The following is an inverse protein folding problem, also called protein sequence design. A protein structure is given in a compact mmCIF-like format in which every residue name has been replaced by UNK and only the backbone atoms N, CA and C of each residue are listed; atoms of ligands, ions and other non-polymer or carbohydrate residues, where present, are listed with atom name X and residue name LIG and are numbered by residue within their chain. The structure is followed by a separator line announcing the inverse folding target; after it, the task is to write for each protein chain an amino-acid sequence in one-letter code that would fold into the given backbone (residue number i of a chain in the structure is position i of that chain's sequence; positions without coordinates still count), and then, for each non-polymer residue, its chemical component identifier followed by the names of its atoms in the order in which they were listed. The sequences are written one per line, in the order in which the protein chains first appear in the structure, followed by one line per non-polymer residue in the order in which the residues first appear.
data_IF_269326958956
#
_entry.id   IF_269326958956
#
_cell.length_a   1.000
_cell.length_b   1.000
_cell.length_c   1.000
_cell.angle_alpha   90.00
_cell.angle_beta   90.00
_cell.angle_gamma   90.00
#
_symmetry.space_group_name_H-M   'P 1'
#
loop_
_entity.id
_entity.type
_entity.pdbx_description
1 polymer ?
#
# COMPACT_ATOMS: atom_id res chain seq x y z
N UNK A 1 -3.71 1.03 -19.36
CA UNK A 1 -4.15 0.44 -18.55
C UNK A 1 -3.34 -0.17 -17.21
N UNK A 2 -1.96 0.60 -17.37
CA UNK A 2 -1.07 0.21 -16.57
C UNK A 2 -0.75 1.52 -15.32
N UNK A 3 -2.01 2.53 -15.17
CA UNK A 3 -1.40 3.33 -14.42
C UNK A 3 -2.09 3.36 -12.84
N UNK A 4 -3.60 2.45 -13.02
CA UNK A 4 -4.35 1.83 -11.94
C UNK A 4 -4.04 1.46 -10.66
N UNK A 5 -3.06 0.72 -10.94
CA UNK A 5 -2.34 0.23 -9.52
C UNK A 5 -1.69 1.02 -8.88
N UNK A 6 -1.45 2.06 -8.97
CA UNK A 6 -0.86 3.41 -8.28
C UNK A 6 -1.68 4.08 -7.29
N UNK A 7 -3.13 4.32 -7.97
CA UNK A 7 -4.25 4.73 -6.89
C UNK A 7 -4.55 4.12 -6.12
N UNK A 8 -4.81 3.04 -6.05
CA UNK A 8 -5.07 2.31 -4.76
C UNK A 8 -4.65 2.68 -3.75
N UNK A 9 -3.32 2.72 -3.83
CA UNK A 9 -2.34 3.26 -2.36
C UNK A 9 -2.60 4.40 -1.97
N UNK A 10 -3.03 5.38 -2.64
CA UNK A 10 -3.54 6.54 -2.40
C UNK A 10 -4.79 6.67 -1.57
N UNK A 11 -5.65 6.26 -1.85
CA UNK A 11 -7.08 5.80 -1.22
C UNK A 11 -7.01 5.50 0.31
N UNK A 12 -6.11 5.54 0.79
CA UNK A 12 -6.30 4.75 1.97
C UNK A 12 -5.06 6.40 3.37
N UNK A 13 -4.98 7.23 2.42
CA UNK A 13 -4.14 8.57 2.75
C UNK A 13 -4.78 9.99 2.63
N UNK A 14 -6.31 9.59 2.48
CA UNK A 14 -7.02 10.74 2.10
C UNK A 14 -7.90 10.93 3.59
N UNK A 15 -8.20 10.33 4.30
CA UNK A 15 -8.73 10.69 5.44
C UNK A 15 -7.90 11.07 6.80
N UNK A 16 -6.73 11.01 6.83
CA UNK A 16 -5.56 12.23 7.63
C UNK A 16 -4.22 12.84 6.75
N UNK A 17 -4.29 13.83 6.36
CA UNK A 17 -2.85 14.31 5.85
C UNK A 17 -2.03 14.24 6.44
N UNK A 18 -1.92 13.51 7.36
CA UNK A 18 -0.12 13.19 8.16
C UNK A 18 0.43 12.57 7.00
N UNK A 19 1.80 12.98 6.38
CA UNK A 19 2.45 12.08 5.91
C UNK A 19 2.89 10.94 6.92
N UNK A 20 2.40 9.40 6.88
CA UNK A 20 1.78 8.75 8.23
C UNK A 20 3.07 7.36 7.97
N UNK A 21 4.01 7.06 8.62
CA UNK A 21 4.59 6.15 8.44
C UNK A 21 4.15 5.04 8.49
N UNK A 22 3.87 4.06 7.86
CA UNK A 22 2.83 2.96 7.74
C UNK A 22 3.67 1.84 9.05
N UNK A 23 2.31 1.76 9.86
CA UNK A 23 2.52 0.95 10.98
C UNK A 23 1.38 -0.44 10.95
N UNK A 24 1.79 -1.48 11.94
CA UNK A 24 0.68 -2.38 12.11
C UNK A 24 -0.90 -1.66 11.93
N UNK A 25 -0.72 -1.17 12.73
CA UNK A 25 -1.93 0.04 13.26
C UNK A 25 -2.55 0.30 12.12
N UNK A 26 -1.65 0.89 10.86
CA UNK A 26 -2.34 1.46 9.50
C UNK A 26 -2.90 0.64 8.87
N UNK A 27 -2.20 -0.80 8.88
CA UNK A 27 -2.57 -2.04 8.11
C UNK A 27 -3.86 -2.34 8.94
N UNK A 28 -4.14 -2.34 10.27
CA UNK A 28 -5.11 -2.82 10.86
C UNK A 28 -6.27 -2.34 10.40
N UNK A 29 -6.52 -0.59 10.33
CA UNK A 29 -7.22 0.19 10.13
C UNK A 29 -7.39 -0.03 8.45
N UNK A 30 -6.72 -0.51 7.51
CA UNK A 30 -7.36 -0.32 6.30
C UNK A 30 -7.91 -1.50 5.69
N UNK A 31 -7.35 -3.11 6.73
CA UNK A 31 -8.30 -3.93 6.78
C UNK A 31 -9.86 -3.97 6.87
N UNK A 32 -9.79 -2.99 8.29
CA UNK A 32 -11.19 -3.17 8.88
C UNK A 32 -11.94 -2.10 7.75
N UNK A 33 -10.94 -1.10 7.62
CA UNK A 33 -12.00 -0.11 6.54
C UNK A 33 -12.24 -1.39 4.94
N UNK A 34 -12.00 -2.37 4.52
CA UNK A 34 -12.18 -2.58 3.03
C UNK A 34 -13.30 -4.03 3.85
N UNK A 35 -13.27 -4.69 4.66
CA UNK A 35 -14.37 -5.40 5.29
C UNK A 35 -15.31 -4.91 5.60
N UNK A 36 -15.35 -3.79 6.18
CA UNK A 36 -17.01 -2.87 6.09
C UNK A 36 -16.96 -1.89 5.00
N UNK A 37 -17.03 -2.06 3.92
CA UNK A 37 -16.67 -1.50 2.27
C UNK A 37 -17.88 -1.65 2.16
N UNK A 38 -19.20 -1.01 2.19
CA UNK A 38 -20.04 -1.81 1.50
C UNK A 38 -20.56 -1.79 -0.11
N UNK A 39 -20.60 -2.71 -0.40
CA UNK A 39 -21.20 -3.43 -2.47
C UNK A 39 -19.29 -3.05 -2.85
N UNK A 40 -18.62 -3.94 -2.06
CA UNK A 40 -17.34 -4.18 -2.56
C UNK A 40 -17.56 -5.98 -3.53
N UNK A 41 -16.35 -5.30 -4.54
CA UNK A 41 -16.42 -7.02 -5.47
C UNK A 41 -16.06 -7.56 -4.63
N UNK A 42 -14.90 -7.50 -3.50
CA UNK A 42 -13.80 -8.45 -2.90
C UNK A 42 -14.24 -8.52 -1.40
N UNK A 43 -13.67 -9.77 -1.01
CA UNK A 43 -14.29 -10.08 0.24
C UNK A 43 -12.92 -10.46 0.55
N UNK A 44 -12.48 -10.19 1.89
CA UNK A 44 -11.08 -9.63 2.63
C UNK A 44 -11.05 -10.90 3.99
N UNK A 45 -10.12 -11.39 4.18
CA UNK A 45 -9.16 -12.41 5.28
C UNK A 45 -8.03 -12.09 5.65
N UNK A 46 -7.77 -12.26 6.86
CA UNK A 46 -6.47 -11.95 7.58
C UNK A 46 -5.94 -13.10 8.73
N UNK A 47 -4.45 -13.88 8.45
CA UNK A 47 -4.33 -14.23 9.40
C UNK A 47 -3.48 -12.91 10.35
N UNK A 48 -3.26 -13.51 11.70
CA UNK A 48 -2.75 -12.83 12.43
C UNK A 48 -1.57 -13.09 13.91
N UNK A 49 -0.81 -12.69 13.68
CA UNK A 49 0.56 -13.03 14.60
C UNK A 49 0.25 -12.00 16.07
N UNK A 50 -0.31 -12.59 17.19
CA UNK A 50 -0.48 -11.62 18.10
C UNK A 50 -1.83 -10.95 17.51
N UNK A 51 -1.36 -9.43 17.46
CA UNK A 51 -2.80 -8.37 17.14
C UNK A 51 -2.20 -8.33 15.91
N UNK A 52 -1.12 -8.18 15.51
CA UNK A 52 -0.70 -7.63 14.14
C UNK A 52 -1.18 -9.01 12.49
N UNK A 53 -1.99 -7.90 11.64
CA UNK A 53 -2.01 -8.67 10.14
C UNK A 53 -0.64 -8.80 10.02
N UNK A 54 -0.60 -10.77 9.52
CA UNK A 54 0.31 -10.72 9.14
C UNK A 54 0.09 -11.62 7.37
N UNK A 55 -1.11 -11.74 7.31
CA UNK A 55 -1.02 -12.12 5.88
C UNK A 55 -2.83 -11.30 5.52
N UNK A 56 -2.56 -10.73 4.74
CA UNK A 56 -4.30 -10.46 4.06
C UNK A 56 -4.43 -11.27 2.20
N UNK A 57 -5.46 -11.82 2.50
CA UNK A 57 -6.24 -12.71 1.48
C UNK A 57 -7.25 -11.68 0.76
N UNK A 58 -7.43 -11.56 -0.40
CA UNK A 58 -8.31 -11.07 -1.11
C UNK A 58 -9.02 -12.22 -2.01
N UNK A 59 -10.98 -11.92 -1.84
CA UNK A 59 -11.69 -12.91 -2.66
C UNK A 59 -12.30 -11.81 -3.53
N UNK A 60 -12.42 -12.35 -4.71
CA UNK A 60 -13.12 -11.90 -5.76
C UNK A 60 -14.68 -12.45 -5.95
N UNK A 61 -15.65 -11.52 -5.93
CA UNK A 61 -16.72 -12.07 -5.69
C UNK A 61 -17.06 -12.24 -6.76
N UNK A 62 -18.07 -13.51 -7.13
CA UNK A 62 -19.02 -13.48 -8.59
C UNK A 62 -19.90 -14.26 -8.04
N UNK A 63 -21.60 -14.40 -8.60
CA UNK A 63 -22.57 -14.56 -8.78
C UNK A 63 -23.92 -13.81 -8.25
N UNK A 64 -25.06 -14.59 -8.06
CA UNK A 64 -25.55 -13.34 -7.91
C UNK A 64 -25.99 -13.06 -6.20
N UNK A 65 -27.02 -12.35 -5.42
CA UNK A 65 -27.36 -12.54 -4.63
C UNK A 65 -27.47 -13.50 -3.57
N UNK A 66 -28.33 -14.71 -3.84
CA UNK A 66 -28.29 -16.10 -3.15
C UNK A 66 -27.23 -16.69 -3.55
N UNK A 67 -25.75 -16.97 -4.69
CA UNK A 67 -25.01 -18.00 -4.78
C UNK A 67 -24.07 -16.93 -4.91
N UNK A 68 -23.30 -16.47 -4.10
CA UNK A 68 -22.00 -15.79 -3.90
C UNK A 68 -20.60 -16.86 -3.91
N UNK A 69 -19.93 -16.64 -5.07
CA UNK A 69 -18.82 -17.63 -5.50
C UNK A 69 -17.60 -16.83 -4.70
N UNK A 70 -16.88 -17.25 -4.19
CA UNK A 70 -15.09 -16.57 -3.56
C UNK A 70 -14.18 -17.28 -4.32
N UNK A 71 -13.60 -16.60 -4.77
CA UNK A 71 -12.03 -16.83 -5.98
C UNK A 71 -11.17 -16.15 -5.23
N UNK A 72 -9.94 -16.70 -5.26
CA UNK A 72 -8.58 -16.21 -4.50
C UNK A 72 -8.07 -15.36 -5.21
N UNK A 73 -7.63 -13.89 -4.79
CA UNK A 73 -7.53 -13.15 -6.20
C UNK A 73 -5.84 -12.32 -6.14
N UNK A 74 -5.74 -12.03 -4.54
CA UNK A 74 -4.91 -11.65 -4.21
C UNK A 74 -4.64 -11.97 -2.51
N UNK A 75 -2.75 -12.23 -2.53
CA UNK A 75 -2.59 -12.41 -1.33
C UNK A 75 -1.58 -11.02 -0.87
N UNK A 76 -1.06 -10.58 0.58
CA UNK A 76 -0.69 -9.92 1.04
C UNK A 76 0.12 -10.01 2.19
N UNK A 77 1.44 -10.51 2.16
CA UNK A 77 2.26 -10.82 3.28
C UNK A 77 3.08 -9.49 3.82
N UNK A 78 3.13 -9.13 5.03
CA UNK A 78 3.22 -8.08 5.22
C UNK A 78 4.48 -8.43 6.79
N UNK A 79 5.71 -7.56 6.79
CA UNK A 79 6.57 -7.55 7.48
C UNK A 79 7.11 -6.67 8.53
N UNK A 80 6.79 -6.50 9.66
CA UNK A 80 7.06 -5.37 10.66
C UNK A 80 8.52 -5.36 11.35
N UNK A 81 9.39 -3.93 11.51
CA UNK A 81 10.32 -3.60 12.47
C UNK A 81 9.22 -3.93 13.71
N UNK A 82 10.77 -3.88 14.81
CA UNK A 82 10.33 -4.44 16.48
C UNK A 82 9.16 -3.11 16.94
N UNK A 83 9.82 -1.84 16.42
CA UNK A 83 9.05 -0.55 16.96
C UNK A 83 7.02 -0.25 15.93
N UNK A 84 7.39 -1.39 15.03
CA UNK A 84 5.71 -2.04 14.65
C UNK A 84 5.70 -0.97 13.19
N UNK A 85 6.82 -0.33 12.83
CA UNK A 85 6.50 -0.29 11.40
C UNK A 85 6.76 -0.73 10.51
N UNK A 86 6.02 -0.65 9.20
CA UNK A 86 5.57 -1.52 8.30
C UNK A 86 7.27 -1.82 7.09
N UNK A 87 7.86 -2.64 7.31
CA UNK A 87 9.15 -2.93 6.29
C UNK A 87 8.78 -3.01 4.83
N UNK A 88 8.04 -3.88 5.26
CA UNK A 88 7.73 -5.07 3.97
C UNK A 88 6.52 -5.35 3.64
N UNK A 89 5.79 -5.38 1.98
CA UNK A 89 4.29 -5.73 1.59
C UNK A 89 5.02 -6.82 0.50
N UNK A 90 4.89 -8.26 0.44
CA UNK A 90 4.45 -8.86 -0.59
C UNK A 90 3.40 -9.21 -1.12
N UNK A 91 3.21 -9.01 -2.21
CA UNK A 91 1.71 -9.11 -2.92
C UNK A 91 1.98 -10.47 -4.01
N UNK A 92 0.99 -11.35 -3.80
CA UNK A 92 1.24 -12.53 -4.65
C UNK A 92 -0.40 -12.46 -5.33
N UNK A 93 -0.45 -13.13 -6.56
CA UNK A 93 -1.58 -13.55 -7.10
C UNK A 93 -2.01 -15.19 -7.37
N UNK A 94 -3.25 -14.93 -7.69
CA UNK A 94 -3.83 -16.50 -7.66
C UNK A 94 -3.60 -16.85 -9.01
N UNK A 95 -3.24 -18.01 -9.84
CA UNK A 95 -2.40 -18.61 -10.20
C UNK A 95 -3.77 -19.99 -10.87
N UNK A 96 -4.71 -19.84 -11.24
CA UNK A 96 -6.14 -20.31 -11.79
C UNK A 96 -5.56 -21.66 -12.13
N UNK A 97 -4.24 -21.63 -13.10
CA UNK A 97 -4.08 -23.16 -13.94
C UNK A 97 -3.48 -23.49 -12.93
N UNK A 98 -3.05 -23.26 -12.04
CA UNK A 98 -1.91 -23.84 -11.05
C UNK A 98 -2.44 -24.16 -9.67
N UNK A 99 -3.24 -23.81 -9.44
CA UNK A 99 -3.98 -23.48 -7.74
C UNK A 99 -2.93 -23.16 -7.15
N UNK A 100 -2.10 -22.24 -6.93
CA UNK A 100 -1.33 -21.67 -6.16
C UNK A 100 -1.07 -20.52 -6.13
N UNK A 101 -0.31 -19.48 -5.25
CA UNK A 101 -0.12 -18.30 -5.04
C UNK A 101 1.25 -17.90 -6.23
N UNK A 102 1.44 -17.44 -6.85
CA UNK A 102 2.39 -16.42 -7.01
C UNK A 102 3.01 -15.26 -7.33
N UNK A 103 4.12 -15.17 -6.61
CA UNK A 103 4.66 -14.22 -6.58
C UNK A 103 4.64 -12.67 -7.66
N UNK A 104 4.32 -11.43 -7.01
CA UNK A 104 3.95 -10.58 -8.05
C UNK A 104 5.17 -9.67 -7.96
N UNK A 105 4.75 -8.67 -6.54
CA UNK A 105 5.54 -8.05 -6.47
C UNK A 105 5.59 -7.68 -4.87
N UNK A 106 6.75 -6.75 -4.77
CA UNK A 106 7.30 -6.30 -3.29
C UNK A 106 6.89 -5.11 -3.20
N UNK A 107 6.69 -4.48 -2.08
CA UNK A 107 7.31 -3.01 -1.83
C UNK A 107 7.81 -2.89 -0.30
N UNK A 108 9.14 -2.24 -0.05
CA UNK A 108 9.86 -2.25 1.02
C UNK A 108 9.69 -0.46 1.21
N UNK A 109 9.54 -0.52 2.08
CA UNK A 109 9.30 0.22 3.25
C UNK A 109 10.59 0.81 4.03
N UNK A 110 11.03 2.50 4.40
CA UNK A 110 12.23 2.89 5.13
C UNK A 110 11.90 4.19 5.60
N UNK A 111 12.76 4.55 6.65
CA UNK A 111 12.39 5.92 7.60
C UNK A 111 14.03 5.90 8.23
N UNK A 112 14.17 6.20 7.48
CA UNK A 112 15.44 7.48 7.61
C UNK A 112 15.57 8.46 7.89
N UNK A 113 15.73 9.27 9.55
CA UNK A 113 15.51 10.03 10.64
C UNK A 113 14.24 11.03 9.94
N UNK A 114 13.87 12.10 8.76
CA UNK A 114 12.87 12.35 8.40
C UNK A 114 12.80 12.30 7.00
N UNK A 115 13.21 11.26 6.13
CA UNK A 115 13.03 11.14 5.11
C UNK A 115 12.56 9.46 4.92
N UNK A 116 10.98 9.72 4.56
CA UNK A 116 10.18 8.06 4.65
C UNK A 116 10.32 7.78 3.25
N UNK A 117 10.93 6.49 2.56
CA UNK A 117 10.52 6.31 1.02
C UNK A 117 10.27 4.54 1.02
N UNK A 118 9.12 4.31 -0.11
CA UNK A 118 9.03 3.27 -0.33
C UNK A 118 9.12 2.74 -1.79
N UNK A 119 10.03 1.87 -1.98
CA UNK A 119 9.94 1.11 -3.12
C UNK A 119 9.26 0.16 -4.02
N UNK A 120 9.57 0.09 -5.18
CA UNK A 120 8.30 -0.97 -5.70
C UNK A 120 9.48 -1.89 -6.40
N UNK A 121 9.32 -2.99 -6.48
CA UNK A 121 9.76 -3.90 -7.24
C UNK A 121 9.05 -5.04 -7.78
N UNK A 122 9.28 -5.69 -8.96
CA UNK A 122 8.63 -6.96 -9.53
C UNK A 122 9.38 -8.36 -9.04
N UNK A 123 8.84 -9.12 -8.85
CA UNK A 123 8.88 -10.44 -8.65
C UNK A 123 9.78 -11.15 -10.28
N UNK A 124 10.69 -11.27 -10.51
CA UNK A 124 11.08 -12.61 -11.62
C UNK A 124 11.33 -13.67 -11.81
N UNK A 125 9.81 -14.39 -12.07
CA UNK A 125 9.79 -15.91 -11.94
C UNK A 125 10.89 -17.18 -12.68
N UNK A 126 11.44 -15.94 -13.29
CA UNK A 126 12.71 -17.21 -14.14
C UNK A 126 14.29 -17.11 -12.93
N UNK A 127 14.04 -15.90 -12.58
CA UNK A 127 15.26 -15.77 -11.77
C UNK A 127 15.41 -16.02 -10.42
N UNK A 128 13.84 -16.38 -9.70
CA UNK A 128 13.01 -16.61 -8.71
C UNK A 128 13.60 -15.59 -7.75
N UNK A 129 13.84 -14.47 -7.96
CA UNK A 129 13.85 -13.18 -7.12
C UNK A 129 13.29 -11.72 -7.57
N UNK A 130 13.16 -10.64 -6.57
CA UNK A 130 13.15 -9.91 -7.11
C UNK A 130 14.01 -8.80 -7.61
N UNK A 131 13.53 -8.11 -8.64
CA UNK A 131 14.16 -7.29 -9.61
C UNK A 131 14.34 -5.78 -8.59
N UNK A 132 15.90 -5.12 -9.47
CA UNK A 132 15.92 -3.75 -8.50
C UNK A 132 14.74 -3.30 -8.16
N UNK A 133 14.20 -2.25 -7.38
CA UNK A 133 13.06 -1.53 -7.39
C UNK A 133 12.91 -0.37 -8.61
N UNK A 134 11.80 -0.18 -9.53
CA UNK A 134 11.65 0.49 -10.97
C UNK A 134 10.93 1.24 -10.59
N UNK A 135 10.40 1.70 -9.62
CA UNK A 135 8.93 2.91 -8.54
C UNK A 135 10.08 3.11 -7.13
N UNK A 136 10.48 4.31 -6.76
CA UNK A 136 10.55 4.87 -5.35
C UNK A 136 9.88 6.54 -5.05
N UNK A 137 8.79 6.22 -4.48
CA UNK A 137 8.56 7.42 -3.85
C UNK A 137 9.10 8.07 -2.09
N UNK A 138 9.44 9.09 -2.08
CA UNK A 138 10.21 9.77 -1.60
C UNK A 138 9.14 10.64 -0.50
N UNK A 139 8.73 10.42 1.06
CA UNK A 139 8.20 11.57 1.73
C UNK A 139 9.37 12.45 2.62
N UNK A 140 9.55 14.01 2.45
CA UNK A 140 10.48 14.69 3.14
C UNK A 140 9.65 14.95 4.12
N UNK A 141 9.69 14.17 5.64
CA UNK A 141 8.86 14.60 7.08
C UNK A 141 9.52 15.79 7.07
N UNK A 142 8.64 17.34 7.71
CA UNK A 142 9.09 18.20 8.05
C UNK A 142 8.33 18.65 9.65
N UNK A 143 9.43 18.05 10.72
CA UNK A 143 8.63 17.96 12.12
C UNK A 143 7.79 19.48 12.47
N UNK A 144 8.31 20.27 12.01
CA UNK A 144 8.14 21.87 12.15
C UNK A 144 6.99 22.50 11.14
N UNK A 145 6.80 21.86 10.45
CA UNK A 145 5.95 22.82 8.85
C UNK A 145 5.16 21.74 8.91
N UNK A 146 3.69 22.50 8.39
CA UNK A 146 2.38 22.04 7.75
C UNK A 146 2.87 21.33 6.53
N UNK A 147 4.10 21.82 5.81
CA UNK A 147 4.27 21.69 4.37
C UNK A 147 4.95 20.38 4.18
N UNK A 148 5.14 19.00 3.23
CA UNK A 148 5.47 17.97 3.52
C UNK A 148 5.25 17.70 1.95
N UNK A 149 6.94 17.20 1.66
CA UNK A 149 6.88 16.82 0.13
C UNK A 149 7.48 15.60 -0.53
N UNK A 150 6.59 15.06 -1.22
CA UNK A 150 6.35 13.73 -1.64
C UNK A 150 7.15 13.77 -3.61
N UNK A 151 8.42 13.15 -3.37
CA UNK A 151 8.89 13.36 -4.46
C UNK A 151 8.62 11.85 -5.22
N UNK A 152 8.09 11.65 -6.48
CA UNK A 152 7.80 10.20 -7.37
C UNK A 152 9.45 10.35 -8.48
N UNK A 153 9.94 8.92 -7.80
CA UNK A 153 11.30 8.51 -9.14
C UNK A 153 10.89 7.28 -9.48
N UNK A 154 11.01 6.86 -10.83
CA UNK A 154 11.72 6.14 -11.98
C UNK A 154 12.42 5.62 -12.02
N UNK A 155 13.22 4.51 -12.35
CA UNK A 155 14.19 3.79 -13.07
C UNK A 155 13.77 3.46 -14.43
N UNK A 156 14.38 3.92 -15.37
CA UNK A 156 14.40 3.31 -16.45
C UNK A 156 14.75 2.02 -16.68
N UNK A 157 14.48 1.54 -17.85
CA UNK A 157 15.08 0.08 -18.22
C UNK A 157 16.94 -0.16 -18.19
N UNK A 158 17.33 -0.77 -17.99
CA UNK A 158 18.73 -1.12 -17.82
C UNK A 158 19.50 0.26 -16.91
N UNK A 159 18.90 1.08 -16.56
CA UNK A 159 19.44 2.01 -15.76
C UNK A 159 19.72 1.77 -14.58
N UNK A 160 21.01 2.13 -14.15
CA UNK A 160 20.94 2.57 -12.06
C UNK A 160 20.52 3.62 -11.15
N UNK A 161 20.05 4.69 -12.26
CA UNK A 161 19.75 5.96 -11.89
C UNK A 161 18.27 5.71 -12.29
N UNK A 162 17.95 6.48 -11.25
CA UNK A 162 16.26 7.39 -11.01
C UNK A 162 15.79 8.72 -11.68
N UNK A 163 14.59 8.57 -12.90
CA UNK A 163 14.45 9.44 -12.85
C UNK A 163 13.06 10.66 -12.06
N UNK A 164 13.39 11.90 -11.83
CA UNK A 164 12.29 12.07 -11.45
C UNK A 164 11.17 12.68 -12.04
N UNK A 165 9.65 11.67 -11.59
CA UNK A 165 8.88 11.99 -12.41
C UNK A 165 7.66 12.98 -12.28
N UNK A 166 7.57 12.43 -10.73
CA UNK A 166 6.89 14.15 -10.38
C UNK A 166 6.88 14.64 -8.79
N UNK A 167 7.05 15.96 -8.94
CA UNK A 167 7.17 16.04 -6.93
C UNK A 167 5.67 16.74 -6.89
N UNK A 168 5.28 16.58 -5.46
CA UNK A 168 3.95 17.20 -4.89
C UNK A 168 4.25 17.49 -3.32
N UNK A 169 3.73 19.26 -3.33
CA UNK A 169 3.70 19.74 -1.85
C UNK A 169 2.59 19.36 -1.25
N UNK A 170 2.39 18.66 -0.03
CA UNK A 170 1.95 18.54 0.62
C UNK A 170 1.18 19.43 1.68
N UNK A 171 0.25 20.19 2.43
CA UNK A 171 0.18 21.17 2.77
C UNK A 171 -0.72 20.72 3.86
N UNK A 172 -0.73 20.55 5.09
CA UNK A 172 -1.63 19.65 6.00
C UNK A 172 -2.66 21.44 6.53
N UNK A 173 -3.30 21.36 6.39
CA UNK A 173 -4.61 22.49 6.86
C UNK A 173 -5.09 21.70 8.51
N UNK A 174 -4.09 22.71 9.72
CA UNK A 174 -4.39 23.08 11.02
C UNK A 174 -6.28 22.52 11.20
N UNK A 175 -6.44 21.24 11.84
CA UNK A 175 -8.20 21.03 12.47
C UNK A 175 -8.56 22.17 13.12
N UNK A 176 -8.09 23.15 12.97
CA UNK A 176 -8.83 24.41 13.41
C UNK A 176 -9.82 24.64 12.87
N UNK A 177 -9.56 24.58 10.92
CA UNK A 177 -10.84 25.14 10.19
C UNK A 177 -11.56 24.11 9.81
N UNK A 178 -11.84 22.86 10.46
CA UNK A 178 -12.53 21.50 10.03
C UNK A 178 -13.58 21.88 10.75
N UNK A 179 -13.72 22.14 11.94
CA UNK A 179 -15.04 22.70 12.77
C UNK A 179 -15.74 24.19 12.34
N UNK A 180 -15.51 24.71 11.35
CA UNK A 180 -15.78 25.82 11.32
C UNK A 180 -17.03 25.58 9.95
N UNK A 181 -16.72 24.09 9.53
CA UNK A 181 -17.87 23.68 8.23
C UNK A 181 -18.80 22.80 7.80
N UNK A 182 -18.60 22.06 9.44
CA UNK A 182 -19.59 21.18 9.80
C UNK A 182 -21.31 21.92 10.61
N UNK A 183 -21.13 23.18 10.28
CA UNK A 183 -22.37 24.04 11.12
C UNK A 183 -23.43 24.49 9.80
N UNK A 184 -22.73 24.38 8.90
CA UNK A 184 -23.96 24.93 8.07
C UNK A 184 -24.96 23.89 7.35
#
# INVERSE_FOLDING_TARGET
MKHLVFATLMCISALNAKAQVLTFETVKKGYETAVNMPESDFCYNADYTEDDITTMYVYQKSGDSKNVQLTPYRKHDYTYAADGMLTSKVTSQWDDMNNCWTIASRYDYSLDRDIYSIEYSHFNNKANSFEQPVDKMIYTLQPYSDVHYISHYRRQDSSTLYQLISEMQVIEMPLLFAEQYSAQ
#
